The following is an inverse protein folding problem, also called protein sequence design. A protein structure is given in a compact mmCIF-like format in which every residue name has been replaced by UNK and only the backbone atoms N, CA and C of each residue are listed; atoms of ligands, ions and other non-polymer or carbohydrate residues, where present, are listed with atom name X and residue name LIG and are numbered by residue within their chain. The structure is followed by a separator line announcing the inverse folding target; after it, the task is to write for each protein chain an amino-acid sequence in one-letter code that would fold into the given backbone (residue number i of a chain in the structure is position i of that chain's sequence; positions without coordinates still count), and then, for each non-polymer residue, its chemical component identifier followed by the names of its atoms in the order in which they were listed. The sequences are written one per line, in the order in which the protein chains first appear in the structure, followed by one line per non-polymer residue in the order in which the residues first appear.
data_IF_542855924414
#
_entry.id   IF_542855924414
#
_cell.length_a   1.000
_cell.length_b   1.000
_cell.length_c   1.000
_cell.angle_alpha   90.00
_cell.angle_beta   90.00
_cell.angle_gamma   90.00
#
_symmetry.space_group_name_H-M   'P 1'
#
loop_
_entity.id
_entity.type
_entity.pdbx_description
1 polymer ?
#
# COMPACT_ATOMS: atom_id res chain seq x y z
N UNK A 1 4.86 37.75 36.53
CA UNK A 1 4.23 37.14 35.87
C UNK A 1 2.52 37.18 35.82
N UNK A 2 1.80 37.86 34.91
CA UNK A 2 0.59 38.55 34.85
C UNK A 2 -0.84 37.12 35.35
N UNK A 3 -1.16 36.86 36.34
CA UNK A 3 -1.99 35.75 36.82
C UNK A 3 -2.95 34.95 35.58
N UNK A 4 -2.33 35.21 34.30
CA UNK A 4 -3.16 34.08 33.29
C UNK A 4 -3.23 32.89 33.38
N UNK A 5 -3.82 31.76 33.25
CA UNK A 5 -3.50 30.47 32.94
C UNK A 5 -2.82 30.46 31.75
N UNK A 6 -1.94 29.64 31.23
CA UNK A 6 -1.26 29.13 30.32
C UNK A 6 -1.18 27.90 29.95
N UNK A 7 -2.01 27.75 28.57
CA UNK A 7 -2.12 26.47 28.33
C UNK A 7 -1.71 26.34 26.62
N UNK A 8 -1.08 25.30 26.49
CA UNK A 8 -1.15 25.41 24.77
C UNK A 8 -1.64 24.17 23.84
N UNK A 9 -2.33 24.56 22.91
CA UNK A 9 -2.95 23.88 22.21
C UNK A 9 -2.23 23.65 20.90
N UNK A 10 -2.38 22.30 20.40
CA UNK A 10 -1.75 22.27 19.33
C UNK A 10 -2.66 22.43 17.97
N UNK A 11 -3.66 21.78 17.77
CA UNK A 11 -4.34 22.10 17.47
C UNK A 11 -5.94 22.26 18.18
N UNK A 12 -6.47 22.96 17.14
CA UNK A 12 -8.05 23.65 17.58
C UNK A 12 -9.03 22.73 16.69
N UNK A 13 -8.44 22.29 15.50
CA UNK A 13 -9.21 21.48 14.77
C UNK A 13 -9.07 19.90 15.20
N UNK A 14 -10.39 19.17 15.56
CA UNK A 14 -10.51 18.00 15.80
C UNK A 14 -9.61 17.06 14.88
N UNK A 15 -8.95 16.14 15.59
CA UNK A 15 -8.33 14.84 14.87
C UNK A 15 -9.28 13.58 14.85
N UNK A 16 -9.24 12.77 13.83
CA UNK A 16 -9.99 11.81 13.77
C UNK A 16 -9.14 10.80 14.49
N UNK A 17 -8.04 10.79 14.69
CA UNK A 17 -7.24 9.88 14.90
C UNK A 17 -6.63 10.25 16.42
N UNK A 18 -6.62 9.68 17.45
CA UNK A 18 -6.35 9.51 18.62
C UNK A 18 -4.80 9.48 18.58
N UNK A 19 -4.18 10.99 19.64
CA UNK A 19 -2.78 10.96 19.51
C UNK A 19 -1.94 9.31 20.54
N UNK A 20 -3.01 9.49 21.14
CA UNK A 20 -2.78 8.33 22.53
C UNK A 20 -2.91 7.15 21.76
N UNK A 21 -3.73 6.69 20.86
CA UNK A 21 -3.56 5.28 19.71
C UNK A 21 -2.37 5.52 19.33
N UNK A 22 -2.02 6.37 18.56
CA UNK A 22 -0.78 6.77 17.92
C UNK A 22 0.84 6.06 18.46
N UNK A 23 0.96 6.32 20.22
CA UNK A 23 1.73 6.17 20.70
C UNK A 23 1.99 5.10 21.52
N UNK A 24 2.77 4.63 21.99
CA UNK A 24 3.21 2.95 22.61
C UNK A 24 2.79 1.59 21.74
N UNK A 25 2.06 2.19 21.10
CA UNK A 25 1.63 0.70 20.34
C UNK A 25 2.63 0.12 19.08
N UNK A 26 2.38 -0.91 18.47
CA UNK A 26 3.08 -1.51 17.66
C UNK A 26 2.57 -1.32 16.42
N UNK A 27 2.83 -0.75 15.60
CA UNK A 27 2.63 -0.30 14.07
C UNK A 27 1.53 -1.32 13.93
N UNK A 28 1.68 -2.72 13.91
CA UNK A 28 0.68 -3.69 13.45
C UNK A 28 -1.05 -3.09 14.47
N UNK A 29 -0.61 -3.33 15.79
CA UNK A 29 -1.69 -2.27 16.66
C UNK A 29 -2.15 -1.16 16.53
N UNK A 30 -1.54 -0.22 15.82
CA UNK A 30 -2.19 0.99 15.38
C UNK A 30 -2.76 0.58 13.86
N UNK A 31 -2.11 -0.19 13.05
CA UNK A 31 -3.06 -0.41 12.01
C UNK A 31 -4.13 -1.52 11.99
N UNK A 32 -4.61 -2.07 12.76
CA UNK A 32 -4.99 -2.81 12.84
C UNK A 32 -6.74 -2.27 14.01
N UNK A 33 -6.22 -0.99 14.30
CA UNK A 33 -7.10 -0.07 15.83
C UNK A 33 -6.92 1.78 14.66
N UNK A 34 -6.14 1.92 15.49
CA UNK A 34 -6.44 3.36 15.65
C UNK A 34 -5.97 3.88 14.01
N UNK A 35 -5.28 4.05 13.59
CA UNK A 35 -5.33 4.27 12.35
C UNK A 35 -5.36 2.99 10.98
N UNK A 36 -6.35 2.59 10.89
CA UNK A 36 -6.52 1.08 9.90
C UNK A 36 -5.87 1.33 8.49
N UNK A 37 -5.42 0.15 7.92
CA UNK A 37 -4.52 -0.20 7.06
C UNK A 37 -5.64 0.20 5.93
N UNK A 38 -6.70 -0.06 5.67
CA UNK A 38 -7.85 0.19 4.53
C UNK A 38 -7.89 2.19 4.31
N UNK A 39 -7.68 2.78 5.52
CA UNK A 39 -7.35 3.97 5.44
C UNK A 39 -5.85 4.95 5.12
N UNK A 40 -4.84 3.75 5.30
CA UNK A 40 -3.87 4.24 5.04
C UNK A 40 -3.54 4.10 3.45
N UNK A 41 -4.44 2.98 3.12
CA UNK A 41 -4.14 1.99 1.59
C UNK A 41 -5.21 3.62 0.82
N UNK A 42 -5.73 3.97 1.16
CA UNK A 42 -7.37 4.24 0.85
C UNK A 42 -7.07 6.38 0.12
N UNK A 43 -5.29 6.03 0.95
CA UNK A 43 -5.24 8.21 1.17
C UNK A 43 -4.12 8.11 0.31
N UNK A 44 -2.88 6.70 -0.11
CA UNK A 44 -1.95 6.56 -0.54
C UNK A 44 -1.99 5.68 -2.06
N UNK A 45 -3.15 5.36 -1.90
CA UNK A 45 -3.45 4.30 -3.34
C UNK A 45 -3.13 5.25 -4.58
N UNK A 46 -3.52 6.16 -4.81
CA UNK A 46 -3.33 7.17 -6.46
C UNK A 46 -2.22 7.43 -6.37
N UNK A 47 -1.11 7.70 -5.22
CA UNK A 47 -0.14 8.20 -5.14
C UNK A 47 0.89 6.77 -5.73
N UNK A 48 0.50 5.84 -4.83
CA UNK A 48 1.59 4.45 -5.15
C UNK A 48 1.40 3.71 -6.78
N UNK A 49 0.05 4.50 -7.61
CA UNK A 49 -0.45 4.18 -8.90
C UNK A 49 0.48 4.79 -9.91
N UNK A 50 0.42 6.29 -9.18
CA UNK A 50 1.27 6.87 -10.49
C UNK A 50 2.59 6.75 -10.30
N UNK A 51 2.93 6.15 -9.17
CA UNK A 51 4.79 5.52 -9.58
C UNK A 51 4.85 4.57 -10.65
N UNK A 52 3.96 3.94 -11.13
CA UNK A 52 3.42 2.81 -12.47
C UNK A 52 3.67 4.29 -13.72
N UNK A 53 4.48 4.02 -14.39
CA UNK A 53 4.87 4.65 -15.68
C UNK A 53 4.36 4.41 -17.01
N UNK A 54 2.87 4.16 -17.53
CA UNK A 54 2.30 3.46 -18.46
C UNK A 54 2.51 4.48 -19.52
N UNK A 55 2.07 3.99 -20.81
CA UNK A 55 2.14 4.50 -22.08
C UNK A 55 1.10 5.26 -22.25
N UNK A 56 1.05 6.70 -22.74
CA UNK A 56 0.63 8.04 -22.21
C UNK A 56 -0.45 7.60 -24.02
N UNK A 57 -1.82 6.46 -23.44
CA UNK A 57 -2.81 6.89 -24.36
C UNK A 57 -3.83 6.49 -23.28
N UNK A 58 -5.40 6.47 -23.73
CA UNK A 58 -6.56 5.98 -22.70
C UNK A 58 -6.73 4.37 -22.37
N UNK A 59 -6.49 3.94 -23.09
CA UNK A 59 -6.09 2.34 -22.49
C UNK A 59 -5.23 2.56 -20.85
N UNK A 60 -4.18 3.15 -20.71
CA UNK A 60 -3.41 3.42 -19.79
C UNK A 60 -4.38 4.44 -18.59
N UNK A 61 -4.92 5.33 -18.69
CA UNK A 61 -5.98 5.74 -18.07
C UNK A 61 -6.59 5.21 -17.64
N UNK A 62 -7.47 4.52 -18.72
CA UNK A 62 -8.46 3.77 -17.72
C UNK A 62 -8.18 2.65 -16.71
N UNK A 63 -7.21 2.48 -16.70
CA UNK A 63 -6.55 0.93 -16.32
C UNK A 63 -5.95 1.59 -15.09
N UNK A 64 -5.66 2.53 -14.95
CA UNK A 64 -5.25 3.24 -13.68
C UNK A 64 -6.40 3.96 -12.86
N UNK A 65 -7.35 3.88 -13.77
CA UNK A 65 -8.84 4.64 -12.71
C UNK A 65 -9.43 3.06 -11.89
N UNK A 66 -9.67 2.04 -13.43
CA UNK A 66 -10.34 0.73 -12.63
C UNK A 66 -9.42 0.65 -11.42
N UNK A 67 -7.64 0.31 -11.50
CA UNK A 67 -7.19 -0.13 -10.10
C UNK A 67 -7.50 0.60 -9.01
N UNK A 68 -7.56 2.15 -8.71
CA UNK A 68 -7.76 2.77 -8.34
C UNK A 68 -9.71 2.40 -7.73
N UNK A 69 -10.36 2.56 -8.30
CA UNK A 69 -11.40 1.65 -8.31
C UNK A 69 -11.55 0.55 -7.62
N UNK A 70 -11.28 -0.56 -8.14
CA UNK A 70 -11.28 -2.05 -8.25
C UNK A 70 -10.52 -2.55 -6.61
N UNK A 71 -9.68 -1.89 -6.51
CA UNK A 71 -8.45 -2.27 -4.69
C UNK A 71 -9.10 -2.07 -3.98
N UNK A 72 -9.73 -1.22 -3.66
CA UNK A 72 -10.32 -0.72 -2.48
C UNK A 72 -11.67 -1.60 -2.38
N UNK A 73 -12.47 -2.23 -3.58
CA UNK A 73 -13.52 -3.06 -3.40
C UNK A 73 -13.47 -4.76 -3.36
N UNK A 74 -12.17 -4.79 -2.58
CA UNK A 74 -11.74 -6.28 -1.97
C UNK A 74 -10.85 -6.69 -1.09
N UNK A 75 -11.86 -6.96 -0.05
CA UNK A 75 -11.34 -7.01 1.24
C UNK A 75 -10.23 -8.32 1.56
N UNK A 76 -10.07 -9.10 0.69
CA UNK A 76 -9.49 -10.00 0.37
C UNK A 76 -7.69 -9.71 0.24
N UNK A 77 -7.85 -8.96 -1.21
CA UNK A 77 -6.94 -7.85 -1.69
C UNK A 77 -5.77 -7.02 -0.45
N UNK A 78 -6.74 -6.78 -0.34
CA UNK A 78 -6.44 -5.81 0.98
C UNK A 78 -5.62 -6.53 2.64
N UNK A 79 -5.98 -7.44 2.41
CA UNK A 79 -5.82 -8.60 3.97
C UNK A 79 -4.23 -8.93 3.31
N UNK A 80 -4.31 -9.43 2.48
CA UNK A 80 -2.71 -9.94 1.58
C UNK A 80 -2.10 -8.61 1.38
N UNK A 81 -2.42 -8.09 0.82
CA UNK A 81 -1.52 -6.72 1.02
C UNK A 81 -1.18 -6.62 2.62
N UNK A 82 -1.78 -6.20 3.73
CA UNK A 82 -1.65 -5.99 4.68
C UNK A 82 -0.43 -7.30 5.29
N UNK A 83 -0.97 -8.54 5.47
CA UNK A 83 -0.17 -9.76 5.78
C UNK A 83 1.18 -8.95 5.50
N UNK A 84 1.74 -8.92 4.06
CA UNK A 84 2.73 -8.55 2.73
C UNK A 84 3.51 -7.54 3.95
N UNK A 85 3.14 -6.58 4.06
CA UNK A 85 3.55 -5.43 3.95
C UNK A 85 3.89 -5.04 5.78
N UNK A 86 3.20 -5.64 6.58
CA UNK A 86 3.66 -6.31 8.14
C UNK A 86 4.64 -6.83 8.07
N UNK A 87 4.96 -8.18 7.29
CA UNK A 87 5.98 -8.80 7.85
C UNK A 87 7.13 -8.22 6.67
N UNK A 88 7.25 -7.12 5.97
CA UNK A 88 8.17 -6.69 5.15
C UNK A 88 8.76 -5.29 6.18
N UNK A 89 7.98 -4.70 6.76
CA UNK A 89 7.96 -3.34 8.03
C UNK A 89 8.98 -4.56 9.05
N UNK A 90 8.78 -5.66 9.60
CA UNK A 90 9.30 -6.21 10.72
C UNK A 90 10.18 -6.67 10.65
N UNK A 91 10.73 -6.73 8.88
CA UNK A 91 12.42 -7.08 9.14
C UNK A 91 12.96 -5.85 8.70
N UNK A 92 12.22 -4.51 9.16
CA UNK A 92 12.85 -3.31 8.60
C UNK A 92 13.80 -3.50 9.91
N UNK A 93 15.28 -2.62 10.10
CA UNK A 93 15.71 -2.08 11.99
C UNK A 93 14.42 -1.44 12.74
N UNK A 94 14.05 -2.17 13.91
CA UNK A 94 13.61 -1.59 14.64
C UNK A 94 14.13 0.17 15.56
N UNK A 95 13.72 0.68 14.89
CA UNK A 95 14.38 2.48 15.63
C UNK A 95 12.96 2.83 16.03
N UNK A 96 12.69 3.67 17.01
CA UNK A 96 11.91 4.18 18.16
C UNK A 96 11.06 5.34 17.04
N UNK A 97 10.35 5.11 16.11
CA UNK A 97 10.33 5.89 15.11
C UNK A 97 9.45 6.99 15.35
N UNK A 98 9.29 7.24 16.78
CA UNK A 98 7.67 8.01 17.63
C UNK A 98 9.30 8.71 17.98
N UNK A 99 10.10 8.84 18.92
CA UNK A 99 10.94 9.33 18.93
C UNK A 99 11.66 10.05 18.22
N UNK A 100 11.59 9.25 16.74
CA UNK A 100 12.71 10.25 15.42
C UNK A 100 11.62 11.09 14.76
N UNK A 101 10.58 10.81 14.92
CA UNK A 101 9.62 12.05 14.57
C UNK A 101 9.43 13.31 15.39
N UNK A 102 9.38 13.20 16.74
CA UNK A 102 9.66 14.37 17.69
C UNK A 102 10.93 15.06 17.79
N UNK A 103 11.60 14.38 17.63
CA UNK A 103 13.04 14.77 17.79
C UNK A 103 13.58 15.45 16.50
N UNK A 104 13.18 15.30 15.52
CA UNK A 104 13.36 15.95 14.05
C UNK A 104 12.65 17.12 14.04
N UNK A 105 12.76 18.29 13.79
CA UNK A 105 12.29 19.07 13.49
C UNK A 105 11.90 19.20 11.80
N UNK A 106 12.42 18.57 11.03
CA UNK A 106 11.80 18.05 9.34
C UNK A 106 11.14 17.28 9.41
N UNK A 107 10.92 16.59 10.02
CA UNK A 107 9.58 15.57 10.46
C UNK A 107 8.49 16.12 11.51
N UNK A 108 8.61 16.43 11.71
CA UNK A 108 7.39 17.50 12.93
C UNK A 108 7.09 18.86 12.37
N UNK A 109 7.64 20.04 11.78
CA UNK A 109 7.11 21.06 11.79
C UNK A 109 6.88 21.43 10.59
N UNK A 110 6.93 20.63 9.12
CA UNK A 110 5.76 20.79 8.04
C UNK A 110 3.73 20.25 8.66
N UNK A 111 3.83 19.83 9.93
CA UNK A 111 2.33 19.21 10.31
C UNK A 111 2.15 19.82 10.78
N UNK A 112 0.68 20.10 11.17
CA UNK A 112 -0.12 20.58 11.76
C UNK A 112 -0.64 20.82 13.39
N UNK A 113 -0.05 19.49 13.56
CA UNK A 113 0.47 18.86 14.97
C UNK A 113 1.24 17.45 14.73
N UNK A 114 1.62 16.90 16.21
CA UNK A 114 2.21 15.98 16.27
C UNK A 114 1.50 14.78 15.81
N UNK A 115 0.35 14.58 16.48
CA UNK A 115 -1.16 13.26 15.39
C UNK A 115 -0.57 13.47 13.95
N UNK A 116 -0.65 14.77 13.28
CA UNK A 116 -0.59 14.93 11.66
C UNK A 116 1.12 14.11 11.24
N UNK A 117 2.00 14.66 12.26
CA UNK A 117 3.45 14.20 11.73
C UNK A 117 3.65 12.00 11.78
N UNK A 118 2.96 11.57 13.12
CA UNK A 118 3.18 10.35 13.38
C UNK A 118 2.34 9.82 12.25
N UNK A 119 0.66 10.71 11.64
CA UNK A 119 0.16 9.71 10.55
C UNK A 119 0.96 10.14 9.17
N UNK A 120 1.50 10.94 9.49
CA UNK A 120 2.31 11.49 7.93
C UNK A 120 3.26 10.17 8.10
N UNK A 121 4.25 9.85 9.11
CA UNK A 121 5.48 8.90 9.42
C UNK A 121 4.66 7.75 8.97
N UNK A 122 3.50 7.31 9.07
CA UNK A 122 2.91 5.64 8.96
C UNK A 122 2.71 6.17 7.66
N UNK A 123 2.04 6.38 7.14
CA UNK A 123 1.50 6.57 5.86
C UNK A 123 2.73 6.61 4.88
N UNK A 124 3.82 7.11 4.69
CA UNK A 124 5.38 6.68 4.42
C UNK A 124 5.89 5.96 4.31
N UNK A 125 5.67 5.15 5.36
CA UNK A 125 6.36 3.46 5.69
C UNK A 125 5.66 2.16 5.35
N UNK A 126 4.29 2.72 4.89
CA UNK A 126 3.39 2.00 3.93
C UNK A 126 3.34 2.36 2.65
N UNK A 127 3.50 3.80 2.22
CA UNK A 127 3.57 3.88 1.11
C UNK A 127 4.55 2.93 -0.06
N UNK A 128 5.89 2.92 0.37
CA UNK A 128 7.11 2.54 -0.26
C UNK A 128 6.83 0.86 -0.72
N UNK A 129 6.38 -0.22 0.66
CA UNK A 129 5.51 -1.41 0.24
C UNK A 129 4.64 -1.20 -0.68
N UNK A 130 3.95 -0.55 -0.24
CA UNK A 130 2.16 -0.51 -1.54
C UNK A 130 3.14 -0.56 -3.02
N UNK A 131 3.81 0.49 -3.00
CA UNK A 131 3.83 1.13 -4.48
C UNK A 131 4.50 -0.46 -5.27
N UNK A 132 5.54 -0.60 -4.42
CA UNK A 132 6.52 -2.02 -4.98
C UNK A 132 5.81 -2.77 -5.32
N UNK A 133 4.66 -3.51 -4.27
CA UNK A 133 3.85 -4.42 -4.55
C UNK A 133 3.26 -4.52 -5.68
N UNK A 134 1.96 -3.06 -6.03
CA UNK A 134 1.40 -3.24 -7.36
C UNK A 134 1.99 -2.93 -8.51
N UNK A 135 3.38 -2.58 -8.54
CA UNK A 135 4.20 -2.75 -9.82
C UNK A 135 4.68 -3.64 -9.98
N UNK A 136 5.16 -4.70 -9.01
CA UNK A 136 5.34 -6.53 -9.00
C UNK A 136 4.42 -6.50 -9.80
N UNK A 137 3.09 -7.05 -9.15
CA UNK A 137 1.66 -7.53 -9.58
C UNK A 137 1.63 -6.78 -10.91
N UNK A 138 1.25 -5.81 -11.42
CA UNK A 138 1.37 -5.25 -12.47
C UNK A 138 2.36 -6.16 -13.88
N UNK A 139 3.05 -6.01 -13.53
CA UNK A 139 4.46 -6.66 -14.10
C UNK A 139 4.35 -7.68 -14.28
N UNK A 140 3.67 -8.77 -13.28
CA UNK A 140 3.30 -10.28 -13.87
C UNK A 140 1.55 -10.46 -14.17
N UNK A 141 1.02 -9.44 -14.70
CA UNK A 141 -0.49 -9.28 -14.73
C UNK A 141 -1.18 -9.97 -13.85
N UNK A 142 -0.63 -9.41 -12.62
CA UNK A 142 -1.62 -10.46 -11.75
C UNK A 142 -2.96 -9.65 -10.78
N UNK A 143 -3.18 -8.65 -10.67
CA UNK A 143 -3.83 -7.71 -9.99
C UNK A 143 -5.26 -7.69 -11.01
N UNK A 144 -5.43 -7.64 -12.25
CA UNK A 144 -6.28 -7.97 -12.84
C UNK A 144 -7.17 -9.29 -13.17
N UNK A 145 -6.05 -10.50 -12.98
CA UNK A 145 -6.22 -11.81 -12.85
C UNK A 145 -6.92 -12.11 -11.75
N UNK A 146 -6.85 -11.36 -10.59
CA UNK A 146 -6.99 -11.70 -9.06
C UNK A 146 -8.34 -11.27 -9.40
N UNK A 147 -9.18 -9.80 -10.07
CA UNK A 147 -10.59 -9.19 -9.62
C UNK A 147 -11.51 -10.19 -10.70
N UNK A 148 -10.84 -10.38 -11.84
CA UNK A 148 -11.73 -11.57 -12.27
C UNK A 148 -11.66 -13.28 -11.64
N UNK A 149 -10.75 -13.71 -11.03
CA UNK A 149 -11.11 -14.83 -10.68
C UNK A 149 -12.00 -14.58 -9.28
N UNK A 150 -11.71 -13.50 -8.63
CA UNK A 150 -12.40 -13.30 -7.28
C UNK A 150 -14.10 -12.67 -7.42
N UNK A 151 -14.21 -12.39 -8.74
CA UNK A 151 -15.83 -11.80 -9.08
C UNK A 151 -16.08 -13.56 -9.76
N UNK A 152 -15.76 -13.89 -9.70
CA UNK A 152 -16.15 -15.62 -10.14
C UNK A 152 -16.08 -16.46 -9.36
N UNK A 153 -15.54 -16.42 -8.52
CA UNK A 153 -14.96 -17.62 -7.71
C UNK A 153 -16.68 -17.23 -6.45
N UNK A 154 -17.07 -16.03 -6.21
CA UNK A 154 -18.35 -15.58 -5.83
C UNK A 154 -19.06 -15.75 -6.42
N UNK A 155 -19.50 -15.92 -7.89
CA UNK A 155 -20.51 -16.60 -8.52
C UNK A 155 -20.90 -17.75 -9.11
N UNK A 156 -19.42 -18.56 -9.24
CA UNK A 156 -19.09 -19.90 -9.80
C UNK A 156 -18.18 -20.63 -8.95
N UNK A 157 -18.86 -21.34 -7.90
CA UNK A 157 -17.54 -21.79 -7.13
C UNK A 157 -16.06 -22.65 -7.60
N UNK A 158 -16.55 -23.05 -9.07
CA UNK A 158 -14.81 -23.88 -9.33
C UNK A 158 -13.78 -23.05 -9.57
N UNK A 159 -13.59 -21.47 -9.26
CA UNK A 159 -12.57 -20.36 -9.00
C UNK A 159 -11.45 -20.40 -7.65
N UNK A 160 -12.47 -21.07 -6.54
CA UNK A 160 -11.46 -21.26 -5.27
C UNK A 160 -10.13 -21.38 -5.30
N UNK A 161 -9.90 -22.61 -5.96
CA UNK A 161 -8.44 -23.33 -6.05
C UNK A 161 -7.55 -22.31 -6.82
N UNK A 162 -8.08 -21.41 -8.05
CA UNK A 162 -7.78 -21.05 -8.79
C UNK A 162 -7.03 -19.05 -7.92
N UNK A 163 -7.99 -18.98 -6.83
CA UNK A 163 -7.56 -17.76 -5.72
C UNK A 163 -6.98 -18.31 -4.81
N UNK A 164 -6.83 -19.54 -4.28
CA UNK A 164 -5.92 -19.86 -3.44
C UNK A 164 -4.35 -20.32 -4.19
N UNK A 165 -4.78 -19.99 -5.52
CA UNK A 165 -3.38 -20.21 -6.21
C UNK A 165 -2.37 -19.30 -6.24
N UNK A 166 -3.33 -17.99 -6.93
CA UNK A 166 -3.34 -16.75 -6.54
C UNK A 166 -2.35 -16.16 -5.04
N UNK A 167 -3.18 -16.45 -4.38
CA UNK A 167 -2.63 -16.02 -2.57
C UNK A 167 -1.13 -16.71 -2.52
N UNK A 168 -1.13 -18.15 -2.81
CA UNK A 168 0.21 -18.69 -2.66
C UNK A 168 1.21 -18.02 -3.45
N UNK A 169 0.95 -18.02 -5.06
CA UNK A 169 1.73 -17.28 -5.54
C UNK A 169 2.41 -16.02 -5.38
N UNK A 170 1.58 -15.18 -5.30
CA UNK A 170 1.66 -13.87 -4.53
C UNK A 170 2.48 -13.80 -3.25
N UNK A 171 2.20 -14.48 -2.26
CA UNK A 171 3.11 -14.69 -0.75
C UNK A 171 4.28 -15.34 -1.28
N UNK A 172 5.01 -16.16 -2.55
CA UNK A 172 5.92 -15.96 -2.74
C UNK A 172 7.35 -15.19 -2.93
N UNK A 173 7.81 -14.83 -1.95
CA UNK A 173 9.21 -13.46 -2.33
C UNK A 173 10.07 -13.83 -3.89
N UNK A 174 9.85 -14.88 -3.61
CA UNK A 174 10.89 -15.27 -5.02
C UNK A 174 10.09 -15.00 -6.38
N UNK A 175 9.02 -14.63 -6.21
CA UNK A 175 8.14 -14.35 -7.97
C UNK A 175 7.82 -13.40 -7.88
N UNK A 176 6.77 -12.50 -6.56
CA UNK A 176 6.96 -11.50 -6.60
C UNK A 176 7.95 -10.45 -5.80
N UNK A 177 8.75 -10.10 -6.32
CA UNK A 177 10.73 -9.50 -5.55
C UNK A 177 9.92 -7.93 -5.31
N UNK A 178 10.07 -7.58 -4.34
CA UNK A 178 10.10 -6.12 -3.92
C UNK A 178 11.61 -5.49 -3.43
N UNK A 179 12.35 -6.56 -2.65
CA UNK A 179 13.40 -5.99 -1.98
C UNK A 179 14.48 -5.14 -2.83
N UNK A 180 14.74 -5.68 -4.02
CA UNK A 180 15.53 -5.05 -5.04
C UNK A 180 15.05 -4.04 -6.09
N UNK A 181 13.66 -3.30 -5.68
CA UNK A 181 13.15 -2.73 -6.37
C UNK A 181 13.93 -0.80 -5.82
N UNK A 182 13.61 -0.24 -6.88
CA UNK A 182 14.26 1.02 -6.80
C UNK A 182 12.90 1.72 -5.38
N UNK A 183 13.73 3.04 -5.13
CA UNK A 183 12.60 3.38 -4.30
C UNK A 183 11.04 3.88 -5.18
N UNK A 184 9.80 3.84 -4.74
CA UNK A 184 8.92 4.56 -5.20
C UNK A 184 9.24 6.02 -5.50
N UNK A 185 8.57 6.85 -6.60
CA UNK A 185 8.22 8.08 -6.95
C UNK A 185 7.61 7.78 -7.82
N UNK A 186 6.96 9.34 -8.45
CA UNK A 186 5.99 9.17 -9.28
C UNK A 186 6.93 8.64 -11.19
N UNK A 187 5.90 8.23 -11.90
CA UNK A 187 6.29 7.63 -12.99
C UNK A 187 8.36 6.71 -13.06
N UNK A 188 8.13 6.55 -11.83
CA UNK A 188 10.12 5.70 -11.87
C UNK A 188 9.81 4.35 -11.87
N UNK A 189 8.68 4.11 -11.88
CA UNK A 189 8.39 2.59 -12.63
C UNK A 189 7.96 2.35 -14.07
N UNK A 190 8.92 2.27 -15.02
CA UNK A 190 8.80 1.85 -16.53
C UNK A 190 8.08 0.50 -16.32
N UNK A 191 6.59 0.34 -17.20
CA UNK A 191 5.77 -0.50 -17.37
C UNK A 191 5.47 -0.78 -18.60
N UNK A 192 5.97 -2.33 -19.08
CA UNK A 192 5.64 -2.68 -20.38
C UNK A 192 4.52 -2.71 -20.85
N UNK A 193 4.21 -2.54 -21.86
CA UNK A 193 2.73 -2.59 -23.02
C UNK A 193 2.46 -4.25 -22.71
N UNK A 194 2.97 -4.88 -21.98
CA UNK A 194 2.71 -6.74 -21.47
C UNK A 194 1.62 -6.48 -20.59
N UNK A 195 1.77 -5.20 -19.40
CA UNK A 195 0.98 -5.23 -18.52
C UNK A 195 -0.16 -4.70 -18.71
N UNK A 196 -0.34 -4.51 -19.73
CA UNK A 196 -1.77 -4.17 -20.49
C UNK A 196 -2.55 -5.21 -21.25
N UNK A 197 -1.87 -6.47 -20.95
CA UNK A 197 -2.76 -7.13 -21.71
C UNK A 197 -3.59 -8.10 -20.91
N UNK A 198 -4.54 -8.73 -21.26
CA UNK A 198 -6.19 -9.24 -21.01
C UNK A 198 -5.82 -10.72 -20.98
N UNK A 199 -4.77 -10.90 -19.86
CA UNK A 199 -4.32 -12.38 -19.77
C UNK A 199 -5.54 -13.26 -18.82
N UNK A 200 -5.79 -14.21 -18.68
CA UNK A 200 -7.27 -14.63 -17.61
C UNK A 200 -6.35 -15.50 -16.71
N UNK A 201 -5.12 -16.35 -17.13
CA UNK A 201 -4.34 -16.91 -16.02
C UNK A 201 -3.41 -16.19 -15.06
N UNK A 202 -3.46 -16.37 -13.80
CA UNK A 202 -2.63 -15.42 -12.95
C UNK A 202 -1.29 -15.79 -13.23
N UNK A 203 -0.70 -14.48 -13.12
CA UNK A 203 0.89 -14.62 -13.23
C UNK A 203 1.44 -15.23 -14.76
N UNK A 204 0.68 -15.43 -15.29
CA UNK A 204 0.93 -15.72 -16.45
C UNK A 204 2.20 -15.14 -17.34
N UNK A 205 2.76 -13.79 -17.20
CA UNK A 205 3.93 -13.46 -17.61
C UNK A 205 5.04 -13.86 -17.01
N UNK A 206 5.26 -14.72 -15.77
CA UNK A 206 5.91 -15.52 -15.08
C UNK A 206 6.33 -16.35 -15.74
N UNK A 207 4.91 -17.24 -15.71
CA UNK A 207 5.14 -18.77 -16.53
C UNK A 207 6.03 -18.71 -17.84
N UNK A 208 5.44 -17.98 -18.57
CA UNK A 208 5.99 -17.39 -19.84
C UNK A 208 7.34 -16.95 -20.21
N UNK A 209 8.63 -16.62 -19.32
CA UNK A 209 9.31 -16.35 -19.08
C UNK A 209 9.84 -17.38 -18.52
N UNK A 210 9.44 -18.22 -17.92
CA UNK A 210 10.33 -19.53 -17.38
C UNK A 210 10.63 -20.52 -18.31
N UNK A 211 9.71 -20.19 -19.69
CA UNK A 211 9.42 -21.48 -20.75
C UNK A 211 10.38 -21.12 -21.70
N UNK A 212 10.80 -19.73 -21.65
CA UNK A 212 11.75 -19.11 -22.87
C UNK A 212 12.99 -19.16 -22.38
#
# INVERSE_FOLDING_TARGET
MCGWKQITIETLSGSNVSTSGLLGGSLSSIVDSTYPFEKILQQELLWCLSCMKYPSNDKSINHIKTLNEKILKYPNFIKCLKVRILEWIKQQPTNDWQYEVASNKQNLYPYPSFSAALQTHIRTLFKKPIAQILCALERLSATKTFFSINERARSKGNYEKLLEFWEQVYMDKKIVKIENMQNPKPDGYNMQAGSLLDLEFPFSLYFMNQIN
#
